data_IF_544592429589
#
_entry.id   IF_544592429589
#
_cell.length_a   1.000
_cell.length_b   1.000
_cell.length_c   1.000
_cell.angle_alpha   90.00
_cell.angle_beta   90.00
_cell.angle_gamma   90.00
#
_symmetry.space_group_name_H-M   'P 1'
#
loop_
_entity.id
_entity.type
_entity.pdbx_description
1 polymer ?
#
# COMPACT_ATOMS: atom_id res chain seq x y z
N UNK A 1 28.65 19.14 -15.14
CA UNK A 1 28.43 20.38 -16.20
C UNK A 1 28.99 21.79 -14.66
N UNK A 2 29.46 23.13 -14.91
CA UNK A 2 29.16 24.00 -14.39
C UNK A 2 27.91 24.56 -13.42
N UNK A 3 26.84 24.67 -14.39
CA UNK A 3 25.74 24.91 -13.67
C UNK A 3 25.03 24.00 -13.11
N UNK A 4 25.70 22.60 -13.01
CA UNK A 4 25.23 21.38 -12.12
C UNK A 4 25.70 21.74 -10.44
N UNK A 5 26.93 21.98 -10.64
CA UNK A 5 27.61 22.26 -9.19
C UNK A 5 26.65 22.96 -8.17
N UNK A 6 25.99 24.35 -7.76
CA UNK A 6 25.33 24.81 -6.98
C UNK A 6 23.99 23.95 -7.16
N UNK A 7 23.74 23.23 -7.38
CA UNK A 7 22.29 21.97 -7.14
C UNK A 7 22.50 21.55 -5.91
N UNK A 8 23.45 21.17 -5.82
CA UNK A 8 23.89 19.59 -4.46
C UNK A 8 23.67 21.10 -2.99
N UNK A 9 24.95 22.33 -3.11
CA UNK A 9 25.04 23.02 -2.01
C UNK A 9 23.98 23.96 -2.29
N UNK A 10 22.73 24.40 -3.14
CA UNK A 10 21.71 25.08 -2.67
C UNK A 10 20.53 24.39 -2.51
N UNK A 11 20.43 23.13 -2.71
CA UNK A 11 19.65 21.98 -2.24
C UNK A 11 18.52 22.85 -0.92
N UNK A 12 19.50 22.76 0.19
CA UNK A 12 18.69 23.04 1.14
C UNK A 12 17.55 24.51 0.94
N UNK A 13 17.76 25.31 0.32
CA UNK A 13 16.78 26.30 -0.39
C UNK A 13 15.53 25.53 -0.24
N UNK A 14 14.94 24.58 -0.61
CA UNK A 14 13.81 23.54 -0.77
C UNK A 14 13.18 23.81 0.89
N UNK A 15 14.04 23.77 1.47
CA UNK A 15 12.92 24.09 2.82
C UNK A 15 12.44 25.06 3.02
N UNK A 16 12.69 25.92 2.35
CA UNK A 16 11.80 27.43 2.57
C UNK A 16 11.30 27.26 1.94
N UNK A 17 10.37 26.31 0.32
CA UNK A 17 9.63 26.43 -0.19
C UNK A 17 8.41 25.82 0.26
N UNK A 18 7.12 26.56 -0.04
CA UNK A 18 5.79 26.04 0.75
C UNK A 18 5.98 24.30 0.17
N UNK A 19 5.42 23.52 0.81
CA UNK A 19 5.28 22.09 0.62
C UNK A 19 3.81 21.62 -0.01
N UNK A 20 2.69 22.68 -0.67
CA UNK A 20 1.69 22.47 -1.15
C UNK A 20 2.70 22.58 -2.80
N UNK A 21 3.90 23.89 -2.79
CA UNK A 21 4.25 23.84 -4.31
C UNK A 21 5.26 22.74 -4.37
N UNK A 22 5.76 22.34 -3.69
CA UNK A 22 6.71 21.24 -4.08
C UNK A 22 6.12 20.25 -4.15
N UNK A 23 4.94 19.62 -3.99
CA UNK A 23 3.79 19.06 -3.93
C UNK A 23 3.54 18.90 -6.47
N UNK A 24 3.17 20.44 -6.24
CA UNK A 24 3.32 20.67 -8.01
C UNK A 24 4.17 20.39 -8.41
N UNK A 25 5.61 20.71 -8.29
CA UNK A 25 6.79 20.04 -8.88
C UNK A 25 7.01 18.56 -8.86
N UNK A 26 6.65 17.51 -8.13
CA UNK A 26 6.68 16.29 -7.99
C UNK A 26 5.91 15.92 -9.27
N UNK A 27 4.80 16.61 -9.05
CA UNK A 27 3.86 16.12 -10.24
C UNK A 27 4.57 15.95 -11.40
N UNK A 28 5.06 17.43 -11.95
CA UNK A 28 5.64 17.77 -12.89
C UNK A 28 7.32 16.66 -13.45
N UNK A 29 7.77 16.50 -12.20
CA UNK A 29 9.18 15.72 -12.48
C UNK A 29 8.60 14.34 -12.45
N UNK A 30 7.62 13.54 -11.96
CA UNK A 30 7.28 12.25 -12.51
C UNK A 30 6.14 11.82 -12.87
N UNK A 31 5.46 13.14 -13.71
CA UNK A 31 4.40 12.43 -14.61
C UNK A 31 4.01 13.35 -15.83
N UNK A 32 5.81 13.97 -16.11
CA UNK A 32 5.80 14.35 -17.56
C UNK A 32 6.62 13.11 -18.45
N UNK A 33 6.48 11.52 -18.04
CA UNK A 33 7.31 10.92 -18.66
C UNK A 33 8.79 10.72 -18.71
N UNK A 34 9.18 11.29 -17.97
CA UNK A 34 10.46 11.35 -17.40
C UNK A 34 10.63 10.60 -15.92
N UNK A 35 9.94 9.98 -15.03
CA UNK A 35 10.09 9.77 -13.52
C UNK A 35 11.43 9.29 -13.32
N UNK A 36 11.61 7.75 -13.89
CA UNK A 36 13.15 7.15 -13.64
C UNK A 36 13.78 8.47 -14.02
N UNK A 37 14.25 9.00 -14.80
CA UNK A 37 15.38 10.04 -14.47
C UNK A 37 15.39 11.08 -13.74
N UNK A 38 14.63 11.68 -13.64
CA UNK A 38 14.14 12.84 -12.67
C UNK A 38 13.77 11.84 -11.04
N UNK A 39 13.97 10.82 -11.16
CA UNK A 39 14.30 10.08 -9.85
C UNK A 39 15.93 10.16 -9.48
N UNK A 40 16.48 9.71 -10.60
CA UNK A 40 18.34 9.60 -10.29
C UNK A 40 18.92 10.49 -10.50
N UNK A 41 18.16 11.53 -11.03
CA UNK A 41 18.89 13.30 -11.05
C UNK A 41 18.44 13.58 -9.42
N UNK A 42 17.13 13.66 -9.14
CA UNK A 42 17.11 14.10 -7.53
C UNK A 42 18.26 13.47 -6.33
N UNK A 43 18.48 12.10 -6.74
CA UNK A 43 19.45 10.97 -6.09
C UNK A 43 20.81 11.95 -6.28
N UNK A 44 20.82 12.04 -7.60
CA UNK A 44 22.61 12.13 -7.47
C UNK A 44 23.18 13.31 -7.34
N UNK A 45 21.90 14.50 -7.49
CA UNK A 45 21.94 15.86 -6.90
C UNK A 45 21.37 15.72 -4.97
N UNK A 46 21.19 14.90 -4.74
CA UNK A 46 21.34 14.92 -2.68
C UNK A 46 19.33 15.89 -2.45
N UNK A 47 18.85 15.79 -3.99
CA UNK A 47 17.55 16.90 -3.72
C UNK A 47 16.44 15.69 -3.17
N UNK A 48 16.87 14.75 -3.07
CA UNK A 48 15.07 13.52 -2.89
C UNK A 48 15.09 13.71 -1.55
N UNK A 49 16.07 14.00 -0.79
CA UNK A 49 15.72 14.06 0.80
C UNK A 49 14.79 15.32 1.16
N UNK A 50 14.87 16.35 0.57
CA UNK A 50 14.30 17.24 0.95
C UNK A 50 12.42 16.89 0.50
N UNK A 51 12.31 15.96 -0.86
CA UNK A 51 11.15 15.98 -1.18
C UNK A 51 10.40 14.79 -0.47
N UNK A 52 11.25 13.44 -0.27
CA UNK A 52 10.74 12.16 0.52
C UNK A 52 12.07 11.46 1.52
N UNK A 53 11.83 12.27 2.42
CA UNK A 53 12.96 11.70 2.93
C UNK A 53 12.56 10.45 4.30
N UNK A 54 11.77 9.88 4.09
CA UNK A 54 11.08 8.54 4.27
C UNK A 54 11.79 7.72 3.54
N UNK A 55 11.54 7.89 2.42
CA UNK A 55 12.21 6.94 1.30
C UNK A 55 13.36 6.83 0.83
N UNK A 56 14.24 8.19 1.44
CA UNK A 56 15.40 8.11 1.32
C UNK A 56 15.78 7.43 2.91
N UNK A 57 15.24 7.39 4.02
CA UNK A 57 15.57 7.16 5.00
C UNK A 57 15.57 4.89 4.77
N UNK A 58 14.53 4.92 4.12
CA UNK A 58 13.83 3.56 3.28
C UNK A 58 14.79 2.73 2.68
N UNK A 59 15.48 3.69 1.55
CA UNK A 59 16.38 3.25 0.89
C UNK A 59 18.20 2.90 1.51
N UNK A 60 17.94 3.96 2.40
CA UNK A 60 19.28 3.12 2.93
C UNK A 60 19.04 2.32 4.16
N UNK A 61 18.20 1.33 4.22
CA UNK A 61 17.94 0.63 5.11
C UNK A 61 17.34 -0.80 4.31
N UNK A 62 18.15 -0.84 2.88
CA UNK A 62 17.25 -1.43 1.90
C UNK A 62 18.52 -2.92 1.33
N UNK A 63 19.09 -3.42 2.24
CA UNK A 63 20.17 -3.96 1.70
C UNK A 63 20.45 -5.13 0.53
N UNK A 64 18.89 -5.34 0.39
CA UNK A 64 18.88 -6.66 -0.29
C UNK A 64 17.86 -5.68 -1.88
N UNK A 65 17.79 -4.49 -1.84
CA UNK A 65 17.51 -3.37 -3.00
C UNK A 65 16.21 -3.87 -3.09
N UNK A 66 15.44 -4.28 -2.72
CA UNK A 66 14.42 -4.53 -2.94
C UNK A 66 13.04 -4.00 -3.46
N UNK A 67 13.15 -2.52 -1.74
CA UNK A 67 12.32 -1.28 -2.02
C UNK A 67 12.88 -0.28 -3.19
N UNK A 68 14.23 -0.47 -3.64
CA UNK A 68 14.85 0.30 -5.24
C UNK A 68 14.76 -0.08 -6.07
N UNK A 69 14.56 -1.33 -6.25
CA UNK A 69 13.72 -2.28 -7.78
C UNK A 69 11.94 -1.98 -7.59
N UNK A 70 11.56 -2.01 -6.35
CA UNK A 70 10.13 -1.81 -6.29
C UNK A 70 9.42 -0.45 -7.22
N UNK A 71 10.50 0.67 -6.38
CA UNK A 71 10.47 1.96 -7.12
C UNK A 71 10.52 2.39 -8.65
N UNK A 72 11.94 1.76 -8.43
CA UNK A 72 12.25 1.74 -10.61
C UNK A 72 10.99 1.12 -11.58
N UNK A 73 10.31 -0.39 -11.02
CA UNK A 73 9.57 -0.68 -11.66
C UNK A 73 8.24 0.02 -11.89
N UNK A 74 7.79 0.88 -10.70
CA UNK A 74 7.03 1.81 -10.40
C UNK A 74 7.11 3.08 -11.61
N UNK A 75 7.63 3.97 -11.37
CA UNK A 75 8.29 4.60 -12.38
C UNK A 75 9.05 4.60 -13.57
N UNK A 76 9.31 3.26 -14.58
CA UNK A 76 9.19 3.06 -15.54
C UNK A 76 8.10 2.32 -16.07
N UNK A 77 6.67 2.00 -15.02
CA UNK A 77 5.34 1.89 -15.62
C UNK A 77 4.49 2.99 -15.67
N UNK A 78 5.38 4.22 -14.97
CA UNK A 78 4.55 5.21 -15.10
C UNK A 78 5.46 6.15 -16.12
N UNK A 79 6.46 5.92 -16.97
CA UNK A 79 7.07 6.72 -17.78
C UNK A 79 6.03 5.53 -19.53
N UNK A 80 6.12 4.67 -19.19
CA UNK A 80 6.04 3.57 -20.16
C UNK A 80 4.16 4.01 -20.64
N UNK A 81 3.06 4.51 -19.54
CA UNK A 81 1.81 4.63 -19.59
C UNK A 81 1.96 6.10 -19.78
N UNK A 82 2.25 6.92 -19.71
CA UNK A 82 2.76 8.22 -19.98
C UNK A 82 2.83 8.14 -21.69
N UNK A 83 3.55 7.56 -22.26
CA UNK A 83 4.37 7.26 -23.42
C UNK A 83 2.95 7.11 -24.52
N UNK A 84 2.21 5.94 -23.97
CA UNK A 84 1.33 5.18 -24.27
C UNK A 84 -0.18 6.38 -24.47
N UNK A 85 -0.04 7.51 -24.03
CA UNK A 85 -1.35 8.11 -23.52
C UNK A 85 -2.21 8.06 -22.13
N UNK A 86 -1.97 6.57 -21.75
CA UNK A 86 -2.88 6.22 -20.51
C UNK A 86 -2.73 7.40 -19.28
N UNK A 87 -3.82 7.60 -18.54
CA UNK A 87 -3.89 7.95 -17.59
C UNK A 87 -2.78 7.24 -16.38
N UNK A 88 -2.09 8.28 -15.70
CA UNK A 88 -1.33 7.91 -14.46
C UNK A 88 -2.10 8.67 -12.89
N UNK A 89 -1.89 8.01 -12.13
CA UNK A 89 -2.79 8.61 -10.71
C UNK A 89 -1.64 8.66 -9.75
N UNK A 90 -1.55 10.13 -9.50
CA UNK A 90 -0.53 11.00 -8.56
C UNK A 90 -0.39 9.79 -7.27
N UNK A 91 -1.35 9.58 -6.67
CA UNK A 91 -1.35 8.57 -4.98
C UNK A 91 -0.76 7.41 -5.42
N UNK A 92 -1.09 6.92 -6.78
CA UNK A 92 -0.63 5.12 -6.51
C UNK A 92 0.93 5.36 -6.29
N UNK A 93 1.80 6.63 -7.46
CA UNK A 93 3.19 6.82 -7.01
C UNK A 93 3.59 7.38 -5.79
N UNK A 94 2.91 8.40 -4.80
CA UNK A 94 3.06 8.15 -3.80
C UNK A 94 3.25 7.56 -2.70
N UNK A 95 2.20 6.16 -2.85
CA UNK A 95 1.72 5.31 -2.36
C UNK A 95 3.46 4.16 -2.16
N UNK A 96 3.40 4.17 -3.20
CA UNK A 96 5.18 3.68 -3.56
C UNK A 96 6.29 4.19 -3.00
N UNK A 97 6.39 5.47 -2.93
CA UNK A 97 7.59 6.01 -2.20
C UNK A 97 7.28 6.00 -1.39
N UNK A 98 6.15 5.89 -0.73
CA UNK A 98 5.99 6.26 1.26
C UNK A 98 6.33 4.74 1.90
N UNK A 99 6.27 3.26 0.75
CA UNK A 99 5.81 2.44 1.74
C UNK A 99 6.95 1.78 2.17
N UNK A 100 8.12 2.50 2.24
CA UNK A 100 9.35 2.00 2.68
C UNK A 100 8.93 2.10 4.24
N UNK A 101 9.06 3.83 4.32
CA UNK A 101 8.45 4.46 5.50
C UNK A 101 7.58 3.53 6.26
N UNK A 102 6.56 3.39 6.03
CA UNK A 102 5.41 2.94 6.42
C UNK A 102 5.98 1.52 6.79
N UNK A 103 6.66 0.62 6.02
CA UNK A 103 7.13 -0.59 6.49
C UNK A 103 7.71 -0.55 7.65
N UNK A 104 8.83 0.27 7.62
CA UNK A 104 9.62 0.35 8.82
C UNK A 104 9.04 1.06 10.07
N UNK A 105 8.15 2.10 10.31
CA UNK A 105 7.27 2.30 11.27
C UNK A 105 6.93 1.08 11.73
N UNK A 106 5.81 0.54 10.92
CA UNK A 106 5.32 -0.45 11.25
C UNK A 106 6.04 -1.96 12.45
N UNK A 107 7.33 -2.25 11.22
CA UNK A 107 8.50 -2.75 12.18
C UNK A 107 9.22 -2.57 13.56
N UNK A 108 8.89 -1.18 13.32
CA UNK A 108 9.47 -0.87 14.83
C UNK A 108 8.51 -0.54 15.70
N UNK A 109 6.85 0.32 15.38
CA UNK A 109 6.25 0.11 16.22
C UNK A 109 5.38 -1.60 16.69
N UNK A 110 6.12 -2.51 16.44
CA UNK A 110 5.98 -3.94 16.94
C UNK A 110 5.81 -4.10 18.75
N UNK A 111 5.19 -3.38 19.60
CA UNK A 111 5.74 -4.15 20.83
C UNK A 111 4.46 -5.26 21.26
N UNK A 112 4.84 -5.92 21.73
CA UNK A 112 4.23 -7.19 22.02
C UNK A 112 2.90 -7.09 22.68
N UNK A 113 2.20 -5.90 23.15
CA UNK A 113 0.77 -5.16 23.87
C UNK A 113 0.29 -4.77 23.17
N UNK A 114 0.59 -4.31 21.52
CA UNK A 114 -0.35 -3.37 20.88
C UNK A 114 -1.56 -4.46 19.84
N UNK A 115 -2.32 -4.36 19.74
CA UNK A 115 -3.39 -5.00 18.29
C UNK A 115 -2.42 -4.23 17.02
N UNK A 116 -1.96 -5.19 16.15
CA UNK A 116 -1.40 -4.81 14.90
C UNK A 116 -2.14 -3.92 14.11
N UNK A 117 -3.67 -3.82 14.20
CA UNK A 117 -4.63 -2.96 13.64
C UNK A 117 -4.39 -1.50 13.72
N UNK A 118 -4.05 -0.85 15.70
CA UNK A 118 -3.50 -0.40 15.53
C UNK A 118 -1.75 0.65 15.46
N UNK A 119 -1.11 -0.66 15.17
CA UNK A 119 0.37 -0.33 15.18
C UNK A 119 0.47 -0.21 13.86
N UNK A 120 -0.19 -0.43 12.50
CA UNK A 120 -0.60 -0.42 11.10
C UNK A 120 -0.88 1.32 11.10
N UNK A 121 -2.41 1.55 11.65
CA UNK A 121 -3.05 2.78 11.24
C UNK A 121 -1.90 4.28 12.09
N UNK A 122 -1.34 4.04 13.19
CA UNK A 122 -0.50 5.29 13.47
C UNK A 122 0.89 4.79 12.71
N UNK A 123 1.20 3.84 12.27
CA UNK A 123 2.74 4.15 11.49
C UNK A 123 2.09 4.58 10.06
N UNK A 124 0.69 4.56 9.63
CA UNK A 124 0.63 5.33 8.36
C UNK A 124 0.41 6.59 8.76
N UNK A 125 -0.25 7.04 10.10
CA UNK A 125 -0.75 8.57 10.00
C UNK A 125 0.80 9.13 9.86
N UNK A 126 1.37 8.10 11.10
CA UNK A 126 2.75 9.24 10.96
C UNK A 126 3.37 9.37 9.82
N UNK A 127 3.90 8.22 9.16
CA UNK A 127 4.51 8.47 7.63
C UNK A 127 4.12 9.95 6.93
N UNK A 128 2.88 9.85 6.96
CA UNK A 128 1.79 10.92 6.30
C UNK A 128 2.04 12.15 7.02
N UNK A 129 2.34 12.17 8.25
CA UNK A 129 2.06 13.59 8.70
C UNK A 129 3.30 14.14 8.40
N UNK A 130 4.00 13.50 8.64
CA UNK A 130 5.99 13.55 8.00
C UNK A 130 5.88 14.02 6.93
N UNK A 131 5.54 13.17 6.18
CA UNK A 131 5.59 13.59 4.64
C UNK A 131 4.89 14.97 4.21
N UNK A 132 4.17 15.14 5.26
CA UNK A 132 3.29 16.20 4.71
C UNK A 132 4.26 17.66 5.34
N UNK A 133 5.24 17.80 5.82
CA UNK A 133 6.13 18.88 6.23
C UNK A 133 7.27 18.84 5.03
N UNK A 134 7.25 18.18 4.41
CA UNK A 134 8.09 18.32 3.24
C UNK A 134 7.23 18.66 1.84
N UNK A 135 6.40 17.78 1.55
CA UNK A 135 5.60 17.99 0.50
C UNK A 135 3.66 17.28 0.67
N UNK A 136 2.94 18.45 0.61
CA UNK A 136 1.79 18.31 1.18
C UNK A 136 0.69 17.73 0.14
N UNK A 137 0.67 16.47 0.04
CA UNK A 137 -0.44 15.63 -0.63
C UNK A 137 -1.91 15.91 -0.10
N UNK A 138 -2.72 16.16 -1.08
CA UNK A 138 -3.94 16.36 -0.98
C UNK A 138 -4.94 14.98 -0.58
N UNK A 139 -5.63 15.36 0.21
CA UNK A 139 -6.44 14.56 1.33
C UNK A 139 -7.06 13.39 0.28
N UNK A 140 -7.40 13.56 -0.74
CA UNK A 140 -8.00 12.69 -1.72
C UNK A 140 -7.11 11.42 -2.23
N UNK A 141 -5.47 11.81 -2.62
CA UNK A 141 -4.62 10.64 -2.70
C UNK A 141 -4.12 10.10 -1.72
N UNK A 142 -4.28 10.73 -0.61
CA UNK A 142 -3.78 10.15 1.00
C UNK A 142 -4.46 8.85 1.46
N UNK A 143 -6.04 9.63 1.40
CA UNK A 143 -7.09 8.32 1.14
C UNK A 143 -6.61 6.80 0.38
N UNK A 144 -6.35 7.07 -1.42
CA UNK A 144 -6.31 6.50 -1.84
C UNK A 144 -5.06 5.60 -1.12
N UNK A 145 -4.08 5.88 -0.77
CA UNK A 145 -3.10 5.41 -0.28
C UNK A 145 -3.14 4.67 0.99
N UNK A 146 -3.77 4.97 1.58
CA UNK A 146 -4.70 3.98 2.99
C UNK A 146 -5.47 2.94 2.85
N UNK A 147 -6.05 3.35 1.44
CA UNK A 147 -7.11 1.82 1.09
C UNK A 147 -6.14 1.09 0.03
N UNK A 148 -4.94 1.25 -0.42
CA UNK A 148 -4.50 0.31 -1.38
C UNK A 148 -3.61 -0.63 -0.35
N UNK A 149 -2.82 0.44 0.59
CA UNK A 149 -2.15 -0.37 1.46
C UNK A 149 -2.87 -1.23 2.47
N UNK A 150 -4.00 -0.72 2.86
CA UNK A 150 -4.47 -1.67 3.80
C UNK A 150 -5.88 -2.72 2.75
N UNK A 151 -6.11 -2.74 1.87
CA UNK A 151 -6.03 -4.10 0.99
C UNK A 151 -5.10 -5.23 0.52
N UNK A 152 -3.49 -4.77 0.70
CA UNK A 152 -2.49 -5.24 1.16
C UNK A 152 -2.37 -6.75 2.24
N UNK A 153 -3.01 -6.51 2.96
CA UNK A 153 -2.89 -7.40 3.96
C UNK A 153 -4.05 -8.96 3.63
N UNK A 154 -5.21 -8.38 2.55
CA UNK A 154 -6.52 -8.93 2.09
C UNK A 154 -6.07 -9.71 1.30
N UNK A 155 -5.13 -9.74 0.16
CA UNK A 155 -4.62 -10.33 -0.77
C UNK A 155 -3.94 -11.78 -0.31
N UNK A 156 -3.69 -12.09 0.95
CA UNK A 156 -2.86 -13.58 1.52
C UNK A 156 -4.03 -14.12 1.98
N UNK A 157 -4.83 -13.57 1.82
CA UNK A 157 -6.86 -14.41 2.08
C UNK A 157 -7.25 -15.16 1.65
N UNK A 158 -6.81 -16.16 0.91
CA UNK A 158 -7.30 -16.64 -0.33
C UNK A 158 -8.34 -17.96 -0.31
N UNK A 159 -9.60 -17.39 0.84
CA UNK A 159 -10.73 -18.03 0.95
C UNK A 159 -11.99 -17.64 -0.39
N UNK A 160 -12.41 -18.65 -0.68
CA UNK A 160 -13.24 -18.20 -1.79
C UNK A 160 -14.21 -17.29 -1.71
N UNK A 161 -15.12 -16.64 -0.85
CA UNK A 161 -15.99 -15.46 0.00
C UNK A 161 -14.78 -14.18 0.14
N UNK A 162 -13.91 -14.26 0.50
CA UNK A 162 -12.78 -13.48 0.64
C UNK A 162 -12.41 -12.84 -0.79
N UNK A 163 -11.84 -13.79 -1.62
CA UNK A 163 -11.58 -13.36 -2.89
C UNK A 163 -12.04 -13.12 -4.06
N UNK A 164 -13.64 -13.60 -3.84
CA UNK A 164 -14.75 -12.56 -4.69
C UNK A 164 -14.94 -11.34 -4.39
N UNK A 165 -14.94 -10.69 -2.83
CA UNK A 165 -15.34 -9.43 -2.22
C UNK A 165 -13.93 -9.02 -2.52
N UNK A 166 -12.93 -9.29 -2.65
CA UNK A 166 -11.73 -8.37 -2.82
C UNK A 166 -11.43 -8.54 -4.52
N UNK A 167 -11.82 -9.05 -5.14
CA UNK A 167 -11.32 -9.00 -6.99
C UNK A 167 -13.20 -7.61 -7.22
N UNK A 168 -14.06 -7.35 -6.16
CA UNK A 168 -15.25 -6.81 -6.49
C UNK A 168 -14.79 -5.51 -5.34
N UNK A 169 -14.08 -5.18 -5.38
CA UNK A 169 -13.62 -3.86 -4.64
C UNK A 169 -13.46 -2.74 -5.39
N UNK A 170 -13.54 -1.45 -5.49
CA UNK A 170 -13.57 -0.50 -6.08
C UNK A 170 -11.76 0.27 -6.47
N UNK A 171 -11.11 -0.28 -5.42
CA UNK A 171 -9.87 -0.05 -5.64
C UNK A 171 -8.98 -1.30 -5.58
N UNK A 172 -9.47 -2.19 -6.02
CA UNK A 172 -8.94 -3.73 -6.27
C UNK A 172 -7.83 -3.75 -7.54
N UNK A 173 -7.98 -2.84 -8.82
CA UNK A 173 -7.27 -2.86 -9.62
C UNK A 173 -5.76 -2.17 -9.23
N UNK A 174 -5.89 -0.98 -8.07
CA UNK A 174 -4.87 0.10 -7.99
C UNK A 174 -4.17 -0.64 -6.81
N UNK A 175 -4.56 -1.68 -5.74
CA UNK A 175 -3.94 -2.66 -4.78
C UNK A 175 -3.08 -3.63 -5.14
N UNK A 176 -3.69 -3.74 -6.68
CA UNK A 176 -2.86 -5.58 -7.40
C UNK A 176 -2.24 -4.68 -8.04
N UNK A 177 -2.03 -3.82 -9.11
CA UNK A 177 -1.03 -3.57 -9.69
C UNK A 177 -0.04 -3.07 -8.27
N UNK A 178 0.03 -2.19 -6.84
CA UNK A 178 0.70 -2.06 -5.93
C UNK A 178 1.58 -3.94 -5.28
N UNK A 179 0.22 -4.86 -5.24
CA UNK A 179 0.77 -6.33 -5.07
C UNK A 179 1.97 -6.63 -6.06
N UNK A 180 1.92 -6.17 -7.49
CA UNK A 180 2.76 -6.82 -8.63
C UNK A 180 4.27 -6.25 -8.31
N UNK A 181 4.38 -4.53 -7.69
CA UNK A 181 5.53 -4.16 -7.46
C UNK A 181 5.81 -4.72 -6.24
N UNK A 182 5.31 -5.49 -5.39
CA UNK A 182 5.63 -6.26 -4.62
C UNK A 182 6.83 -7.49 -4.69
N UNK A 183 6.71 -8.05 -5.53
CA UNK A 183 7.17 -9.18 -5.95
C UNK A 183 8.94 -9.17 -5.82
N UNK A 184 9.57 -8.28 -5.61
CA UNK A 184 11.04 -8.29 -4.91
C UNK A 184 10.81 -8.25 -3.60
N UNK A 185 9.56 -8.14 -3.08
CA UNK A 185 9.90 -8.13 -1.49
C UNK A 185 10.21 -9.61 -0.93
N UNK A 186 9.67 -10.46 -1.67
CA UNK A 186 10.36 -12.02 -1.50
C UNK A 186 9.41 -12.46 -2.79
N UNK A 187 9.45 -14.21 -2.53
CA UNK A 187 9.02 -14.94 -3.33
C UNK A 187 7.62 -15.63 -2.58
N UNK A 188 7.42 -14.83 -1.73
CA UNK A 188 6.10 -15.78 -1.36
C UNK A 188 4.81 -14.33 -1.83
N UNK A 189 5.62 -13.05 -1.77
CA UNK A 189 4.97 -12.02 -2.54
C UNK A 189 4.65 -12.00 -4.24
N UNK A 190 5.79 -12.94 -4.77
CA UNK A 190 5.86 -12.94 -5.96
C UNK A 190 4.73 -13.96 -6.41
N UNK A 191 4.83 -15.31 -5.69
CA UNK A 191 3.63 -16.44 -6.02
C UNK A 191 2.22 -15.42 -5.81
N UNK A 192 2.26 -14.44 -4.98
CA UNK A 192 0.99 -14.30 -4.46
C UNK A 192 0.59 -13.24 -5.86
N UNK A 193 0.97 -12.74 -6.39
CA UNK A 193 1.03 -11.80 -7.63
C UNK A 193 0.79 -12.38 -9.04
N UNK A 194 1.05 -13.88 -8.80
CA UNK A 194 1.35 -14.72 -10.34
C UNK A 194 -0.51 -15.54 -9.80
N UNK A 195 -0.51 -16.17 -8.52
CA UNK A 195 -1.80 -16.43 -8.14
C UNK A 195 -3.07 -15.32 -8.45
N UNK A 196 -2.42 -14.21 -7.85
CA UNK A 196 -3.90 -13.08 -8.33
C UNK A 196 -3.88 -12.46 -9.96
N UNK A 197 -3.21 -13.09 -10.50
CA UNK A 197 -3.05 -12.72 -12.35
C UNK A 197 -4.59 -13.89 -12.51
N UNK A 198 -3.63 -15.15 -11.87
CA UNK A 198 -4.91 -15.82 -12.69
C UNK A 198 -6.11 -16.17 -12.05
N UNK A 199 -6.19 -15.67 -11.13
CA UNK A 199 -7.76 -15.28 -10.01
C UNK A 199 -8.62 -14.55 -10.92
N UNK A 200 -8.01 -13.05 -11.69
CA UNK A 200 -8.73 -13.10 -12.04
C UNK A 200 -9.41 -12.72 -13.37
N UNK A 201 -8.97 -13.71 -14.03
CA UNK A 201 -9.07 -14.16 -15.65
C UNK A 201 -10.01 -15.95 -15.36
N UNK A 202 -10.03 -16.11 -14.38
CA UNK A 202 -10.55 -17.05 -13.79
C UNK A 202 -12.15 -16.97 -13.68
N UNK A 203 -13.19 -17.90 -14.47
CA UNK A 203 -14.51 -17.83 -14.46
C UNK A 203 -14.90 -18.38 -12.80
N UNK A 204 -16.33 -17.91 -12.38
CA UNK A 204 -16.50 -18.21 -11.24
C UNK A 204 -16.50 -19.48 -10.76
N UNK A 205 -16.86 -20.51 -11.40
CA UNK A 205 -16.96 -22.24 -11.45
C UNK A 205 -14.99 -22.55 -11.20
N UNK A 206 -13.99 -22.12 -12.22
CA UNK A 206 -12.80 -22.57 -11.61
C UNK A 206 -11.78 -22.35 -10.78
N UNK A 207 -12.34 -20.78 -10.37
CA UNK A 207 -11.96 -20.48 -9.91
C UNK A 207 -12.34 -20.52 -7.98
N UNK A 208 -13.04 -21.90 -8.16
CA UNK A 208 -13.72 -22.24 -7.19
C UNK A 208 -12.87 -23.25 -6.89
N UNK A 209 -12.44 -24.21 -7.51
CA UNK A 209 -11.66 -25.23 -7.76
C UNK A 209 -10.32 -24.82 -6.90
N UNK A 210 -10.00 -23.97 -7.84
CA UNK A 210 -8.36 -23.51 -7.91
C UNK A 210 -8.18 -22.64 -6.31
N UNK A 211 -9.20 -22.39 -5.75
CA UNK A 211 -9.40 -22.03 -4.51
C UNK A 211 -9.12 -23.10 -3.35
N UNK A 212 -9.73 -24.61 -3.65
CA UNK A 212 -9.95 -25.66 -3.32
C UNK A 212 -8.28 -26.01 -3.00
N UNK A 213 -8.45 -26.14 -4.50
CA UNK A 213 -6.21 -26.98 -4.20
C UNK A 213 -5.68 -25.94 -3.16
N UNK A 214 -5.31 -25.27 -3.28
CA UNK A 214 -4.46 -23.92 -2.36
C UNK A 214 -4.69 -24.20 -0.81
N UNK A 215 -6.02 -24.38 -0.02
CA UNK A 215 -6.47 -24.52 0.98
C UNK A 215 -6.30 -26.13 1.48
N UNK A 216 -5.72 -27.19 0.91
CA UNK A 216 -5.49 -28.57 1.40
C UNK A 216 -4.33 -29.21 1.09
N UNK A 217 -3.12 -29.34 2.21
CA UNK A 217 -2.72 -30.79 1.59
C UNK A 217 -2.75 -31.31 2.93
N UNK A 218 -3.99 -31.42 3.66
CA UNK A 218 -4.07 -32.02 5.20
C UNK A 218 -4.99 -31.76 6.60
N UNK A 219 -6.60 -31.57 5.93
CA UNK A 219 -7.01 -31.28 6.48
C UNK A 219 -8.73 -32.16 6.51
N UNK A 220 -8.86 -32.89 6.84
CA UNK A 220 -9.87 -34.01 6.46
C UNK A 220 -11.54 -33.02 6.20
N UNK A 221 -11.84 -33.16 5.40
CA UNK A 221 -13.50 -32.89 4.92
C UNK A 221 -14.36 -33.49 5.99
N UNK A 222 -14.19 -33.25 7.39
CA UNK A 222 -15.32 -33.43 8.44
C UNK A 222 -16.59 -32.72 7.88
N UNK A 223 -17.82 -33.08 8.19
CA UNK A 223 -19.13 -32.44 7.97
C UNK A 223 -19.59 -31.48 9.09
N UNK A 224 -19.52 -29.99 8.14
CA UNK A 224 -20.36 -28.97 9.49
C UNK A 224 -21.45 -29.35 9.97
N UNK A 225 -20.98 -29.53 11.60
CA UNK A 225 -21.72 -29.44 12.52
C UNK A 225 -22.33 -28.03 12.44
N UNK A 226 -23.72 -28.00 12.16
CA UNK A 226 -24.70 -26.63 12.39
C UNK A 226 -24.80 -26.66 13.89
N UNK A 227 -24.05 -25.68 14.47
CA UNK A 227 -24.16 -25.13 15.75
C UNK A 227 -25.42 -24.47 16.18
N UNK A 228 -26.29 -24.60 16.52
CA UNK A 228 -27.89 -24.51 16.68
C UNK A 228 -27.61 -22.72 17.31
N UNK A 229 -28.49 -21.98 16.14
CA UNK A 229 -28.68 -20.55 16.93
C UNK A 229 -29.24 -20.79 18.35
N UNK A 230 -28.54 -20.18 18.97
CA UNK A 230 -28.98 -20.25 20.76
C UNK A 230 -30.63 -19.09 20.62
N UNK A 231 -31.55 -19.66 20.71
CA UNK A 231 -32.87 -18.57 20.45
C UNK A 231 -32.78 -17.84 21.80
N UNK A 232 -33.31 -16.46 21.84
CA UNK A 232 -33.62 -15.38 23.02
C UNK A 232 -34.48 -15.51 23.38
N UNK A 233 -34.00 -16.25 24.90
CA UNK A 233 -35.16 -16.13 25.84
C UNK A 233 -36.23 -14.82 25.99
N UNK A 234 -37.54 -14.71 25.41
CA UNK A 234 -38.59 -13.81 25.94
C UNK A 234 -38.64 -13.79 27.67
N UNK A 235 -37.85 -12.76 27.97
CA UNK A 235 -38.21 -11.93 29.72
C UNK A 235 -39.36 -11.72 29.93
N UNK A 236 -40.15 -12.19 30.75
CA UNK A 236 -41.48 -11.85 31.29
C UNK A 236 -41.18 -10.56 32.34
N UNK A 237 -42.51 -9.69 32.32
CA UNK A 237 -41.71 -8.73 33.23
C UNK A 237 -42.43 -8.70 35.00
N UNK A 238 -41.80 -8.42 35.91
CA UNK A 238 -42.34 -8.85 37.09
C UNK A 238 -43.01 -7.75 37.76
N UNK A 239 -44.42 -8.34 38.20
CA UNK A 239 -45.23 -8.07 39.16
C UNK A 239 -45.20 -6.78 39.88
N UNK A 240 -45.63 -5.83 39.80
CA UNK A 240 -45.81 -4.66 41.24
C UNK A 240 -46.45 -5.22 41.94
N UNK A 241 -46.14 -4.66 43.10
CA UNK A 241 -46.60 -5.09 44.52
C UNK A 241 -46.54 -3.67 45.31
N UNK A 242 -47.60 -2.33 45.53
CA UNK A 242 -47.33 -1.61 46.58
C UNK A 242 -48.75 -1.60 47.24
N UNK A 243 -48.59 -1.62 48.45
CA UNK A 243 -49.40 -1.62 49.64
C UNK A 243 -50.44 -0.82 49.41
N UNK A 244 -51.57 -0.31 49.67
CA UNK A 244 -52.73 -0.15 51.25
C UNK A 244 -52.28 -0.90 52.04
#
# INVERSE_FOLDING_TARGET
>A
RPSEVPLRELGGLLEGVAPARLFEECLKLFLSGQAQASFHSLEHYDLLRYLLPGTVAALAQDPDGSLRKMIEAALVNTDTRIAEGKSVTPGFLFAVFLWGDVRERIRQGGSADQPGAVVWDQAVRNALKTQAQHVSIPRRFSLMMEDMWALQARFRQRSKGRVKRLLAHPRFRAAYDFLLLREWESTEMAELGVWWTQAQVLGTGALTKEIETVVDPGKPTGPRQNRPRRRRRKSRPPTISSRD
#
